data_IF_320318741721
#
_entry.id   IF_320318741721
#
_cell.length_a   1.000
_cell.length_b   1.000
_cell.length_c   1.000
_cell.angle_alpha   90.00
_cell.angle_beta   90.00
_cell.angle_gamma   90.00
#
_symmetry.space_group_name_H-M   'P 1'
#
loop_
_entity.id
_entity.type
_entity.pdbx_description
1 polymer ?
#
# COMPACT_ATOMS: atom_id res chain seq x y z
N UNK A 1 9.92 -5.43 -29.00
CA UNK A 1 9.31 -4.62 -28.32
C UNK A 1 8.92 -4.92 -27.14
N UNK A 2 9.45 -4.41 -25.69
CA UNK A 2 8.44 -5.34 -24.55
C UNK A 2 7.40 -4.01 -24.01
N UNK A 3 6.42 -4.61 -24.10
CA UNK A 3 4.88 -3.87 -23.70
C UNK A 3 4.99 -3.53 -22.40
N UNK A 4 4.75 -2.36 -22.43
CA UNK A 4 5.12 -1.51 -20.61
C UNK A 4 3.87 -3.29 -19.63
N UNK A 5 4.47 -2.82 -18.90
CA UNK A 5 3.55 -3.37 -17.60
C UNK A 5 2.26 -2.75 -17.29
N UNK A 6 0.98 -2.96 -17.15
CA UNK A 6 0.24 -2.92 -16.75
C UNK A 6 -0.32 -2.58 -15.08
N UNK A 7 -0.35 -1.86 -14.17
CA UNK A 7 -0.35 -1.46 -12.94
C UNK A 7 -1.85 -0.75 -12.52
N UNK A 8 -2.45 -1.44 -11.25
CA UNK A 8 -3.25 -0.47 -10.67
C UNK A 8 -2.67 -0.33 -9.53
N UNK A 9 -2.87 0.56 -9.18
CA UNK A 9 -2.43 1.50 -7.94
C UNK A 9 -4.09 1.47 -6.82
N UNK A 10 -3.76 0.73 -5.68
CA UNK A 10 -4.35 0.34 -4.33
C UNK A 10 -4.10 1.70 -3.67
N UNK A 11 -4.92 1.81 -2.86
CA UNK A 11 -4.64 2.51 -1.61
C UNK A 11 -5.87 2.27 -0.76
N UNK A 12 -5.57 1.60 0.02
CA UNK A 12 -6.06 1.13 1.48
C UNK A 12 -6.22 2.20 2.97
N UNK A 13 -7.48 2.62 3.05
CA UNK A 13 -7.90 3.21 4.33
C UNK A 13 -9.06 2.78 4.88
N UNK A 14 -9.52 3.68 6.37
CA UNK A 14 -10.38 3.41 6.67
C UNK A 14 -11.65 4.55 6.90
N UNK A 15 -12.69 4.17 7.52
CA UNK A 15 -13.56 4.91 7.48
C UNK A 15 -13.03 5.95 8.07
N UNK A 16 -12.54 6.55 9.78
CA UNK A 16 -12.36 6.88 10.55
C UNK A 16 -11.32 7.97 10.07
N UNK A 17 -10.12 8.14 8.90
CA UNK A 17 -9.45 8.39 9.06
C UNK A 17 -9.49 8.60 7.28
N UNK A 18 -10.11 8.30 6.21
CA UNK A 18 -10.19 8.49 4.66
C UNK A 18 -10.04 10.18 4.46
N UNK A 19 -10.89 10.82 5.20
CA UNK A 19 -11.12 12.59 4.70
C UNK A 19 -9.92 12.97 5.27
N UNK A 20 -9.42 12.33 6.26
CA UNK A 20 -7.92 13.49 6.45
C UNK A 20 -6.98 12.85 5.70
N UNK A 21 -6.47 11.45 5.31
CA UNK A 21 -5.52 10.94 4.78
C UNK A 21 -5.84 11.00 3.06
N UNK A 22 -7.05 10.88 2.85
CA UNK A 22 -6.91 10.91 0.95
C UNK A 22 -6.74 12.58 0.26
N UNK A 23 -7.19 12.85 0.97
CA UNK A 23 -6.52 14.56 0.35
C UNK A 23 -5.90 14.78 -0.30
N UNK A 24 -4.44 13.97 0.56
CA UNK A 24 -2.75 14.40 0.83
C UNK A 24 -2.31 13.14 -0.41
N UNK A 25 -2.45 11.88 -0.26
CA UNK A 25 -2.27 10.68 -1.06
C UNK A 25 -2.41 10.66 -2.59
N UNK A 26 -3.64 11.29 -2.88
CA UNK A 26 -4.65 11.10 -4.06
C UNK A 26 -3.70 11.89 -4.59
N UNK A 27 -3.56 13.10 -4.60
CA UNK A 27 -3.11 14.72 -5.56
C UNK A 27 -1.60 13.99 -5.19
N UNK A 28 -0.76 13.49 -4.63
CA UNK A 28 0.30 13.45 -4.74
C UNK A 28 1.02 11.94 -5.73
N UNK A 29 -0.34 11.28 -5.96
CA UNK A 29 -0.47 10.33 -6.41
C UNK A 29 -0.59 9.92 -8.14
N UNK A 30 -1.86 11.00 -8.10
CA UNK A 30 -2.42 11.42 -9.46
C UNK A 30 -1.94 12.32 -10.77
N UNK A 31 -1.16 13.01 -9.67
CA UNK A 31 0.05 13.80 -10.85
C UNK A 31 0.61 13.10 -11.55
N UNK A 32 0.88 11.45 -11.28
CA UNK A 32 1.83 11.04 -11.89
C UNK A 32 1.44 9.88 -12.38
N UNK A 33 0.19 9.28 -11.78
CA UNK A 33 -0.73 7.71 -11.96
C UNK A 33 -2.12 7.98 -12.88
N UNK A 34 -2.79 8.19 -14.19
CA UNK A 34 -4.17 8.37 -14.45
C UNK A 34 -4.83 7.80 -13.24
N UNK A 35 -5.84 8.37 -12.76
CA UNK A 35 -6.74 8.28 -11.53
C UNK A 35 -8.00 6.94 -12.13
N UNK A 36 -8.10 6.44 -13.31
CA UNK A 36 -8.51 5.56 -13.79
C UNK A 36 -7.66 3.90 -13.41
N UNK A 37 -6.82 4.00 -13.32
CA UNK A 37 -5.60 3.25 -12.59
C UNK A 37 -5.22 3.30 -11.50
N UNK A 38 -6.04 3.90 -10.63
CA UNK A 38 -6.05 3.82 -9.17
C UNK A 38 -7.03 3.40 -8.60
N UNK A 39 -7.66 2.63 -7.27
CA UNK A 39 -8.70 2.09 -6.68
C UNK A 39 -8.45 2.54 -5.14
N UNK A 40 -8.91 2.72 -4.70
CA UNK A 40 -9.41 3.78 -3.24
C UNK A 40 -10.09 1.96 -2.43
N UNK A 41 -10.10 1.35 -1.84
CA UNK A 41 -10.32 0.81 -0.55
C UNK A 41 -10.84 1.56 0.76
N UNK A 42 -11.74 1.81 1.38
CA UNK A 42 -11.92 2.31 2.70
C UNK A 42 -12.78 0.98 3.81
N UNK A 43 -12.26 0.80 4.40
CA UNK A 43 -12.52 -0.22 5.64
C UNK A 43 -13.09 -0.01 6.45
N UNK A 44 -14.17 -0.71 7.25
CA UNK A 44 -14.29 -0.42 8.72
C UNK A 44 -15.99 0.05 8.48
N UNK A 45 -16.54 -0.05 6.89
CA UNK A 45 -18.14 0.41 6.87
C UNK A 45 -19.00 0.31 7.81
N UNK A 46 -20.23 0.75 7.75
CA UNK A 46 -21.61 -0.18 7.73
C UNK A 46 -22.07 -0.82 6.87
N UNK A 47 -21.90 -0.66 5.58
CA UNK A 47 -22.29 -1.17 3.94
C UNK A 47 -21.23 -0.94 3.08
N UNK A 48 -21.65 -1.65 2.12
CA UNK A 48 -20.58 -1.66 1.00
C UNK A 48 -21.32 -0.68 -0.16
N UNK A 49 -20.22 0.33 -0.57
CA UNK A 49 -20.84 1.06 -1.43
C UNK A 49 -19.64 1.35 -2.58
N UNK A 50 -20.25 2.16 -3.66
CA UNK A 50 -18.89 2.69 -4.45
C UNK A 50 -19.24 3.97 -5.22
N UNK A 51 -18.24 4.88 -4.89
CA UNK A 51 -18.34 6.22 -5.19
C UNK A 51 -17.11 6.36 -6.19
N UNK A 52 -16.68 7.97 -6.49
CA UNK A 52 -15.98 8.61 -6.48
C UNK A 52 -15.01 9.76 -5.61
N UNK A 53 -13.96 9.79 -5.60
CA UNK A 53 -13.32 10.51 -4.79
C UNK A 53 -11.85 11.37 -4.90
N UNK A 54 -11.88 12.82 -5.62
CA UNK A 54 -11.28 13.28 -6.45
C UNK A 54 -10.98 12.64 -7.89
N UNK A 55 -11.96 12.02 -8.49
CA UNK A 55 -11.95 11.95 -9.81
C UNK A 55 -11.17 9.94 -9.59
N UNK A 56 -11.13 9.81 -8.43
CA UNK A 56 -10.60 8.12 -8.14
C UNK A 56 -12.06 7.24 -7.76
N UNK A 57 -11.79 6.31 -8.36
CA UNK A 57 -12.52 5.33 -7.62
C UNK A 57 -12.45 4.51 -6.12
N UNK A 58 -13.45 4.97 -5.61
CA UNK A 58 -13.84 4.41 -4.07
C UNK A 58 -14.34 3.79 -3.72
N UNK A 59 -13.71 2.16 -3.10
CA UNK A 59 -14.57 1.54 -2.74
C UNK A 59 -15.11 1.32 -1.05
N UNK A 60 -16.27 1.60 -0.57
CA UNK A 60 -16.33 0.74 0.79
C UNK A 60 -16.56 -0.09 1.30
N UNK A 61 -16.20 -0.25 2.51
CA UNK A 61 -16.58 -2.00 2.53
C UNK A 61 -16.27 -2.46 3.72
N UNK A 62 -18.00 -3.15 4.31
CA UNK A 62 -18.32 -3.40 5.69
C UNK A 62 -16.97 -4.33 6.78
N UNK A 63 -15.92 -4.18 6.16
CA UNK A 63 -15.33 -5.11 7.02
C UNK A 63 -13.68 -4.21 6.93
N UNK A 64 -12.58 -4.54 7.95
CA UNK A 64 -11.46 -3.66 8.10
C UNK A 64 -10.53 -4.89 8.68
N UNK A 65 -9.55 -5.35 7.33
CA UNK A 65 -8.46 -5.22 7.59
C UNK A 65 -7.23 -5.07 7.41
N UNK A 66 -6.99 -3.36 7.79
CA UNK A 66 -5.92 -2.96 7.28
C UNK A 66 -5.24 -2.78 6.28
N UNK A 67 -4.35 -3.16 5.57
CA UNK A 67 -3.92 -3.06 4.49
C UNK A 67 -4.10 -3.99 3.23
N UNK A 68 -4.64 -5.21 3.96
CA UNK A 68 -5.24 -6.02 3.48
C UNK A 68 -6.72 -6.12 3.02
N UNK A 69 -7.60 -4.57 3.49
CA UNK A 69 -8.66 -4.69 2.91
C UNK A 69 -9.03 -4.55 1.46
N UNK A 70 -7.91 -3.48 0.64
CA UNK A 70 -7.52 -3.34 -0.74
C UNK A 70 -7.30 -4.36 -1.50
N UNK A 71 -6.61 -5.53 -0.98
CA UNK A 71 -6.18 -6.77 -1.85
C UNK A 71 -7.39 -7.08 -2.24
N UNK A 72 -8.15 -7.45 -0.46
CA UNK A 72 -9.47 -8.71 -0.87
C UNK A 72 -10.58 -7.68 -2.24
N UNK A 73 -10.89 -6.52 -1.40
CA UNK A 73 -11.97 -6.11 -2.42
C UNK A 73 -11.27 -6.10 -4.11
N UNK A 74 -9.84 -5.74 -4.26
CA UNK A 74 -10.03 -6.42 -5.47
C UNK A 74 -9.74 -7.30 -6.34
N UNK A 75 -9.56 -8.36 -5.00
CA UNK A 75 -9.68 -9.78 -5.62
C UNK A 75 -11.21 -10.43 -5.76
N UNK A 76 -12.32 -9.81 -4.84
CA UNK A 76 -13.55 -9.71 -4.80
C UNK A 76 -14.41 -9.07 -6.23
N UNK A 77 -13.94 -7.47 -6.49
CA UNK A 77 -14.64 -7.28 -7.52
C UNK A 77 -14.61 -7.39 -8.85
N UNK A 78 -13.75 -7.89 -9.56
CA UNK A 78 -13.51 -8.18 -10.84
C UNK A 78 -12.38 -7.32 -11.45
N UNK A 79 -12.07 -6.62 -10.45
CA UNK A 79 -10.94 -5.63 -10.73
C UNK A 79 -10.15 -6.41 -11.95
N UNK A 80 -9.44 -7.57 -11.76
CA UNK A 80 -8.27 -7.84 -12.15
C UNK A 80 -8.98 -8.18 -13.74
N UNK A 81 -9.81 -7.99 -14.15
CA UNK A 81 -10.87 -8.46 -15.76
C UNK A 81 -10.35 -7.47 -16.62
N UNK A 82 -10.07 -6.06 -16.10
CA UNK A 82 -9.46 -4.91 -16.43
C UNK A 82 -8.11 -4.69 -17.29
N UNK A 83 -7.65 -6.31 -17.35
CA UNK A 83 -6.12 -6.81 -17.61
C UNK A 83 -4.93 -6.09 -17.45
N UNK A 84 -5.36 -5.54 -15.66
CA UNK A 84 -3.78 -5.14 -15.29
C UNK A 84 -2.62 -6.45 -14.64
N UNK A 85 -1.67 -6.21 -14.36
CA UNK A 85 -0.68 -7.61 -14.19
C UNK A 85 -0.73 -7.55 -13.40
N UNK A 86 -0.09 -6.66 -12.57
CA UNK A 86 0.22 -5.86 -11.51
C UNK A 86 -0.84 -5.29 -10.46
N UNK A 87 -0.85 -5.34 -9.58
CA UNK A 87 -1.61 -4.27 -8.57
C UNK A 87 -0.15 -3.73 -7.65
N UNK A 88 -0.14 -2.42 -7.05
CA UNK A 88 0.81 -1.62 -6.06
C UNK A 88 -0.06 -1.12 -4.97
N UNK A 89 0.15 -1.53 -4.26
CA UNK A 89 -0.38 -1.24 -2.58
C UNK A 89 -0.05 -0.34 -2.19
N UNK A 90 -0.48 0.73 -1.33
CA UNK A 90 -0.21 1.72 -0.80
C UNK A 90 -1.00 1.97 0.34
N UNK A 91 -0.88 2.50 1.73
CA UNK A 91 -1.12 2.71 2.34
C UNK A 91 -1.57 4.52 2.31
N UNK A 92 -2.65 4.96 3.24
CA UNK A 92 -3.08 5.99 3.30
C UNK A 92 -2.36 7.51 3.90
N UNK A 93 -1.37 6.93 4.81
CA UNK A 93 -0.74 7.59 5.52
C UNK A 93 0.56 7.87 4.16
N UNK A 94 0.53 7.58 3.33
CA UNK A 94 1.47 8.28 2.13
C UNK A 94 1.65 8.84 1.46
N UNK A 95 2.98 9.59 0.94
CA UNK A 95 3.01 10.74 0.31
C UNK A 95 4.16 10.29 -1.16
N UNK A 96 3.61 10.42 -2.35
CA UNK A 96 4.19 10.00 -3.49
C UNK A 96 5.02 11.24 -4.09
N UNK A 97 6.46 10.84 -4.04
CA UNK A 97 7.35 12.13 -4.70
C UNK A 97 7.27 11.78 -6.21
N UNK A 98 8.09 12.98 -6.55
CA UNK A 98 7.86 13.18 -8.43
C UNK A 98 8.45 11.68 -9.43
N UNK A 99 9.04 10.99 -8.70
CA UNK A 99 9.28 10.14 -9.61
C UNK A 99 8.86 8.11 -9.08
N UNK A 100 7.60 8.77 -8.11
CA UNK A 100 7.08 7.64 -7.68
C UNK A 100 6.88 6.65 -8.96
N UNK A 101 5.93 7.05 -10.12
CA UNK A 101 5.22 6.28 -11.40
C UNK A 101 6.46 5.72 -11.95
N UNK A 102 7.44 6.13 -12.26
CA UNK A 102 8.90 6.02 -12.61
C UNK A 102 9.60 4.89 -11.66
N UNK A 103 9.33 4.95 -10.30
CA UNK A 103 10.51 3.84 -9.45
C UNK A 103 9.18 2.69 -9.00
N UNK A 104 8.21 3.08 -8.61
CA UNK A 104 7.41 1.91 -8.85
C UNK A 104 7.05 0.78 -9.72
N UNK A 105 7.35 1.51 -11.26
CA UNK A 105 7.32 0.33 -12.08
C UNK A 105 8.72 -0.54 -11.96
N UNK A 106 9.63 -0.20 -11.36
CA UNK A 106 10.92 -1.45 -11.67
C UNK A 106 10.79 -2.21 -10.90
N UNK A 107 10.40 -2.87 -10.21
CA UNK A 107 10.29 -4.42 -9.76
C UNK A 107 10.18 -5.42 -10.58
N UNK A 108 11.10 -7.06 -9.68
CA UNK A 108 10.75 -7.86 -10.86
C UNK A 108 9.73 -8.52 -11.21
N UNK A 109 9.49 -8.52 -12.29
CA UNK A 109 7.81 -9.09 -13.06
C UNK A 109 7.79 -10.86 -13.26
N UNK A 110 9.21 -11.26 -12.59
CA UNK A 110 9.43 -12.61 -12.53
C UNK A 110 9.01 -13.20 -11.39
N UNK A 111 8.94 -12.20 -10.63
CA UNK A 111 8.87 -12.51 -9.28
C UNK A 111 7.21 -12.46 -8.99
N UNK A 112 6.14 -12.88 -7.62
CA UNK A 112 5.07 -13.03 -7.83
C UNK A 112 4.89 -11.29 -6.82
N UNK A 113 5.61 -11.16 -6.08
CA UNK A 113 5.75 -10.29 -4.99
C UNK A 113 7.38 -9.40 -4.77
N UNK A 114 6.71 -8.48 -4.61
CA UNK A 114 8.15 -7.55 -4.70
C UNK A 114 7.68 -6.22 -3.84
N UNK A 115 8.64 -5.73 -2.28
CA UNK A 115 8.24 -5.24 -1.46
C UNK A 115 9.49 -4.11 -1.49
N UNK A 116 9.01 -3.13 -0.93
CA UNK A 116 10.17 -1.47 -1.15
C UNK A 116 11.29 -1.86 -0.19
N UNK A 117 11.20 -2.68 1.10
CA UNK A 117 12.10 -2.60 1.91
C UNK A 117 12.24 -4.06 2.15
N UNK A 118 13.57 -4.66 2.54
CA UNK A 118 13.86 -6.08 2.82
C UNK A 118 13.31 -6.81 3.98
N UNK A 119 13.00 -5.75 5.11
CA UNK A 119 12.71 -6.26 6.20
C UNK A 119 11.18 -6.59 6.63
N UNK A 120 10.53 -6.29 5.54
CA UNK A 120 8.78 -6.06 5.65
C UNK A 120 8.46 -5.54 4.41
N UNK A 121 7.28 -5.54 4.29
CA UNK A 121 6.26 -5.23 2.89
C UNK A 121 5.72 -3.62 3.40
N UNK A 122 6.10 -3.36 5.06
CA UNK A 122 5.38 -2.22 4.77
C UNK A 122 3.93 -1.02 4.73
N UNK A 123 2.98 -2.61 4.51
CA UNK A 123 2.05 -1.95 3.61
C UNK A 123 2.46 -1.42 2.10
N UNK A 124 3.68 -1.62 1.36
CA UNK A 124 4.05 -1.11 0.30
C UNK A 124 4.33 -2.29 -0.27
N UNK A 125 4.13 -2.35 -1.39
CA UNK A 125 4.58 -3.02 -2.78
C UNK A 125 4.29 -3.78 -4.06
N UNK A 126 4.66 -4.02 -4.74
CA UNK A 126 3.67 -4.85 -6.23
C UNK A 126 3.78 -6.43 -6.09
N UNK A 127 2.58 -6.88 -6.68
CA UNK A 127 1.77 -8.28 -6.30
C UNK A 127 1.11 -8.24 -7.85
N UNK A 128 1.50 -9.41 -8.37
CA UNK A 128 1.44 -9.94 -9.06
C UNK A 128 -0.04 -10.70 -9.34
N UNK A 129 -0.90 -9.95 -10.66
CA UNK A 129 -2.40 -10.08 -10.23
C UNK A 129 -2.67 -11.98 -10.26
N UNK A 130 -1.99 -12.40 -11.27
CA UNK A 130 -2.17 -14.02 -10.83
C UNK A 130 -2.00 -14.27 -9.66
N UNK A 131 -0.86 -14.66 -9.03
CA UNK A 131 -0.42 -14.19 -7.44
C UNK A 131 -1.91 -14.45 -6.71
N UNK A 132 -1.93 -13.34 -6.83
CA UNK A 132 -3.65 -12.57 -5.40
C UNK A 132 -4.88 -13.71 -6.13
N UNK A 133 -4.78 -13.71 -7.05
CA UNK A 133 -6.42 -14.84 -7.39
C UNK A 133 -5.50 -16.18 -7.30
N UNK A 134 -4.58 -16.95 -7.26
CA UNK A 134 -4.40 -18.37 -6.23
C UNK A 134 -4.42 -18.18 -4.86
N UNK A 135 -4.40 -17.13 -4.20
CA UNK A 135 -4.23 -16.78 -2.87
C UNK A 135 -5.54 -16.30 -2.32
N UNK A 136 -6.72 -15.91 -3.65
CA UNK A 136 -7.48 -15.29 -3.29
C UNK A 136 -8.68 -15.97 -1.71
N UNK A 137 -8.74 -17.42 -1.64
CA UNK A 137 -9.30 -17.87 -0.86
C UNK A 137 -8.66 -17.30 0.45
N UNK A 138 -7.34 -17.64 0.94
CA UNK A 138 -6.83 -16.84 1.92
C UNK A 138 -6.73 -15.43 1.89
N UNK A 139 -6.80 -14.77 1.06
CA UNK A 139 -7.30 -13.12 1.41
C UNK A 139 -8.25 -13.39 2.25
N UNK A 140 -9.71 -13.42 1.98
CA UNK A 140 -10.76 -13.52 1.80
C UNK A 140 -10.96 -13.63 3.29
N UNK A 141 -10.22 -14.86 4.00
CA UNK A 141 -10.48 -15.28 5.32
C UNK A 141 -9.68 -14.12 6.44
N UNK A 142 -8.69 -13.42 5.59
CA UNK A 142 -8.47 -12.37 6.49
C UNK A 142 -9.42 -10.77 6.98
N UNK A 143 -10.64 -11.17 6.39
CA UNK A 143 -11.74 -10.28 6.47
C UNK A 143 -11.56 -9.71 8.18
N UNK A 144 -12.07 -8.88 8.94
CA UNK A 144 -11.93 -8.23 10.12
C UNK A 144 -11.01 -8.82 11.02
N UNK A 145 -9.63 -8.96 10.78
CA UNK A 145 -8.40 -9.87 11.33
C UNK A 145 -7.97 -8.74 12.30
N UNK A 146 -7.67 -8.77 13.63
CA UNK A 146 -7.48 -8.17 14.65
C UNK A 146 -6.00 -7.32 14.29
N UNK A 147 -5.44 -6.63 14.90
CA UNK A 147 -4.03 -5.60 14.67
C UNK A 147 -3.02 -6.86 14.81
N UNK A 148 -3.05 -7.02 15.73
CA UNK A 148 -2.52 -8.60 16.18
C UNK A 148 -1.89 -9.30 15.08
N UNK A 149 -2.98 -9.94 14.45
CA UNK A 149 -2.88 -10.59 13.50
C UNK A 149 -2.34 -9.52 12.37
N UNK A 150 -2.68 -8.84 11.79
CA UNK A 150 -2.54 -8.04 10.58
C UNK A 150 -0.68 -7.65 10.87
N UNK A 151 -0.19 -7.81 11.75
CA UNK A 151 1.21 -7.42 12.62
C UNK A 151 1.91 -8.87 12.27
N UNK A 152 0.70 -9.80 12.54
CA UNK A 152 2.11 -11.05 13.02
C UNK A 152 2.41 -11.65 11.10
N UNK A 153 1.22 -11.07 10.14
CA UNK A 153 1.48 -11.64 9.17
C UNK A 153 2.06 -10.92 7.68
N UNK A 154 2.51 -9.66 8.26
CA UNK A 154 3.36 -8.58 7.40
C UNK A 154 4.51 -9.20 7.03
N UNK A 155 5.01 -10.05 7.75
CA UNK A 155 7.08 -11.14 7.12
C UNK A 155 6.38 -11.99 6.27
N UNK A 156 5.41 -12.86 6.61
CA UNK A 156 5.06 -14.11 6.17
C UNK A 156 4.43 -14.44 5.11
N UNK A 157 3.04 -13.86 5.32
CA UNK A 157 1.84 -14.23 4.52
C UNK A 157 1.92 -14.53 2.87
N UNK A 158 3.20 -13.79 2.71
CA UNK A 158 3.00 -13.89 0.94
C UNK A 158 4.35 -15.16 0.64
N UNK A 159 4.87 -15.30 1.47
CA UNK A 159 6.29 -16.36 1.29
C UNK A 159 7.41 -15.96 1.04
N UNK A 160 7.63 -16.12 -0.41
CA UNK A 160 9.13 -15.84 -0.76
C UNK A 160 8.88 -14.28 -1.35
N UNK A 161 9.56 -13.30 -1.83
CA UNK A 161 9.30 -12.05 -2.44
C UNK A 161 10.81 -11.17 -2.69
N UNK A 162 10.66 -10.77 -3.81
CA UNK A 162 11.94 -9.69 -3.89
C UNK A 162 11.58 -8.31 -3.47
N UNK A 163 12.62 -7.55 -3.68
CA UNK A 163 12.84 -6.49 -3.16
C UNK A 163 13.08 -5.33 -4.39
N UNK A 164 12.62 -4.38 -4.67
CA UNK A 164 12.80 -3.33 -5.65
C UNK A 164 14.68 -2.55 -5.19
N UNK A 165 15.06 -2.25 -6.41
CA UNK A 165 16.38 -1.67 -5.98
C UNK A 165 17.01 -0.36 -5.15
N UNK A 166 17.99 -0.72 -4.63
CA UNK A 166 17.99 -0.26 -2.91
C UNK A 166 17.33 -0.13 -2.47
N UNK A 167 16.88 -1.38 -1.38
CA UNK A 167 15.48 -1.61 -0.44
C UNK A 167 16.08 -1.15 0.68
N UNK A 168 16.86 -1.04 1.32
CA UNK A 168 17.75 -0.87 2.24
C UNK A 168 17.79 0.88 2.59
N UNK A 169 17.51 1.42 1.68
CA UNK A 169 17.63 3.03 1.56
C UNK A 169 16.09 4.06 2.27
N UNK A 170 16.07 3.07 3.07
CA UNK A 170 15.06 3.75 4.32
C UNK A 170 15.91 4.52 5.35
N UNK A 171 15.19 5.96 5.01
CA UNK A 171 15.92 6.67 6.52
C UNK A 171 14.35 7.52 6.89
N UNK A 172 14.86 7.12 8.45
CA UNK A 172 13.71 8.00 9.45
C UNK A 172 14.50 9.34 9.61
N UNK A 173 13.87 10.15 9.25
CA UNK A 173 13.26 11.33 9.07
C UNK A 173 12.84 11.99 10.64
N UNK A 174 13.74 12.66 11.38
CA UNK A 174 13.38 12.43 13.13
C UNK A 174 12.68 13.61 13.34
N UNK A 175 11.92 14.48 12.55
CA UNK A 175 11.23 15.87 12.50
C UNK A 175 10.90 16.48 11.60
N UNK A 176 9.71 15.63 10.67
CA UNK A 176 9.07 16.43 9.53
C UNK A 176 7.52 16.36 10.22
N UNK A 177 7.10 17.67 10.27
CA UNK A 177 5.38 17.47 10.82
C UNK A 177 4.76 16.99 9.77
N UNK A 178 4.23 16.11 10.31
CA UNK A 178 2.61 15.39 9.47
C UNK A 178 1.79 16.14 9.05
N UNK A 179 1.72 15.63 7.40
CA UNK A 179 0.80 16.95 6.93
C UNK A 179 -0.72 16.52 7.33
N UNK A 180 -1.16 15.34 8.06
CA UNK A 180 -2.09 15.09 9.08
C UNK A 180 -1.72 15.69 10.24
N UNK A 181 -2.71 16.30 10.24
CA UNK A 181 -2.67 17.54 11.46
C UNK A 181 -3.13 16.59 13.19
N UNK A 182 -2.80 17.35 13.86
CA UNK A 182 -2.80 16.77 15.21
C UNK A 182 -2.00 15.67 15.77
N UNK A 183 -1.57 14.81 14.97
CA UNK A 183 -0.32 13.79 15.78
C UNK A 183 1.56 13.88 15.23
N UNK A 184 2.24 14.14 16.32
CA UNK A 184 3.46 13.50 15.93
C UNK A 184 3.77 12.16 14.89
N UNK A 185 4.21 12.14 13.61
CA UNK A 185 4.56 10.76 13.00
C UNK A 185 5.85 11.03 12.79
N UNK A 186 6.69 9.38 12.96
CA UNK A 186 7.59 9.23 12.89
C UNK A 186 7.50 9.11 10.63
N UNK A 187 8.66 9.79 10.68
CA UNK A 187 8.69 9.22 8.75
C UNK A 187 9.31 8.65 8.57
N UNK A 188 9.10 7.72 7.43
CA UNK A 188 10.12 6.54 6.51
C UNK A 188 10.35 6.73 5.53
N UNK A 189 11.36 7.14 4.77
CA UNK A 189 11.61 7.53 3.82
C UNK A 189 11.98 6.25 2.61
N UNK A 190 11.15 5.47 1.34
CA UNK A 190 11.57 4.42 1.05
C UNK A 190 11.84 4.92 -0.88
N UNK A 191 12.90 5.33 -0.84
CA UNK A 191 14.04 5.84 -2.16
C UNK A 191 13.63 4.78 -3.04
N UNK A 192 13.39 3.20 -2.60
CA UNK A 192 13.73 2.36 -4.08
C UNK A 192 12.30 2.92 -4.87
N UNK A 193 11.05 3.24 -4.20
CA UNK A 193 9.68 3.76 -4.57
C UNK A 193 9.56 5.13 -4.56
N UNK A 194 10.07 6.24 -4.30
CA UNK A 194 10.08 7.14 -4.00
C UNK A 194 8.46 7.56 -3.44
N UNK A 195 8.43 7.14 -1.89
CA UNK A 195 7.78 7.13 -1.17
C UNK A 195 7.89 7.50 0.57
N UNK A 196 7.22 8.56 0.92
CA UNK A 196 7.45 8.85 2.59
C UNK A 196 6.23 8.30 3.20
N UNK A 197 6.41 7.85 4.20
CA UNK A 197 4.86 6.67 5.11
C UNK A 197 5.19 7.84 6.34
N UNK A 198 4.47 8.17 6.51
CA UNK A 198 3.87 8.97 8.18
C UNK A 198 3.46 7.50 9.11
N UNK A 199 4.22 6.94 9.80
CA UNK A 199 3.29 5.95 10.79
C UNK A 199 3.53 6.62 12.16
N UNK A 200 2.50 5.68 12.84
CA UNK A 200 2.16 6.55 14.58
C UNK A 200 3.88 5.95 15.19
N UNK A 201 3.86 6.08 15.72
CA UNK A 201 5.14 6.30 16.76
C UNK A 201 4.81 4.51 17.25
N UNK A 202 3.96 4.24 17.52
CA UNK A 202 3.55 2.77 18.10
C UNK A 202 3.71 1.33 16.91
N UNK A 203 3.91 1.88 15.57
CA UNK A 203 3.92 1.13 14.87
C UNK A 203 5.35 0.24 14.36
N UNK A 204 5.35 -0.88 14.35
CA UNK A 204 6.30 -2.18 14.46
C UNK A 204 7.36 -2.36 13.33
N UNK A 205 7.30 -1.24 12.62
CA UNK A 205 8.56 -0.68 11.96
C UNK A 205 9.74 -0.02 12.22
N UNK A 206 9.21 0.73 13.69
CA UNK A 206 10.21 1.24 14.18
C UNK A 206 11.14 -0.14 15.82
N UNK A 207 10.16 -0.99 15.58
CA UNK A 207 10.50 -2.19 16.25
C UNK A 207 11.38 -3.01 16.09
N UNK A 208 11.17 -3.14 14.35
CA UNK A 208 11.81 -4.40 13.34
C UNK A 208 13.23 -3.82 13.31
N UNK A 209 13.87 -3.13 13.74
CA UNK A 209 15.37 -2.75 13.55
C UNK A 209 15.74 -2.12 12.21
N UNK A 210 14.84 -1.00 11.57
CA UNK A 210 15.00 -0.26 10.80
C UNK A 210 16.01 1.23 11.69
N UNK A 211 15.53 0.93 12.91
CA UNK A 211 16.54 2.16 14.03
C UNK A 211 17.74 1.48 14.29
N UNK A 212 18.37 0.18 13.98
CA UNK A 212 19.50 -0.19 15.35
C UNK A 212 20.83 0.05 14.31
N UNK A 213 21.00 0.78 13.71
CA UNK A 213 22.31 0.76 12.95
C UNK A 213 23.11 2.03 13.14
N UNK A 214 22.44 3.19 14.20
CA UNK A 214 23.29 4.15 14.63
C UNK A 214 23.16 4.58 16.46
N UNK A 215 22.67 3.10 16.99
CA UNK A 215 23.31 4.18 18.67
C UNK A 215 24.39 3.07 19.52
#
# INVERSE_FOLDING_TARGET
MIKPVRIKYLVSSHVGYYKKTLPIILPSLTRQVNAKNVLVTIGGGNESKKNQIMGVDACWVSYNSFEYSSLINFTESNNYECGFEFVFLLHDTMVCGDNFAKLSSKFNVFCDVTMAHEKGWCNLGAFKVSFLMSIRDSLILMKNITKKRAIELEGNFFGEYSTYPNPSSCRLDDFCKSPYKGTDRCVLKFNSVDVIKYGSNDSKMFKIGIVNENL
#
